data_IF_809411273095
#
_entry.id   IF_809411273095
#
_cell.length_a   1.000
_cell.length_b   1.000
_cell.length_c   1.000
_cell.angle_alpha   90.00
_cell.angle_beta   90.00
_cell.angle_gamma   90.00
#
_symmetry.space_group_name_H-M   'P 1'
#
loop_
_entity.id
_entity.type
_entity.pdbx_description
1 polymer ?
#
# COMPACT_ATOMS: atom_id res chain seq x y z
N UNK A 1 -9.68 -18.92 -24.56
CA UNK A 1 -8.68 -19.88 -23.79
C UNK A 1 -6.97 -19.65 -23.90
N UNK A 2 -6.93 -19.18 -24.86
CA UNK A 2 -5.64 -18.72 -24.94
C UNK A 2 -5.12 -17.24 -24.07
N UNK A 3 -5.61 -16.25 -23.88
CA UNK A 3 -5.32 -15.13 -23.53
C UNK A 3 -5.58 -15.47 -21.93
N UNK A 4 -6.58 -15.83 -21.31
CA UNK A 4 -6.92 -16.03 -20.00
C UNK A 4 -5.53 -17.24 -19.24
N UNK A 5 -5.19 -17.93 -19.83
CA UNK A 5 -3.73 -18.27 -19.59
C UNK A 5 -2.92 -17.34 -19.38
N UNK A 6 -3.03 -16.54 -20.71
CA UNK A 6 -1.38 -16.12 -20.76
C UNK A 6 -1.78 -14.79 -19.87
N UNK A 7 -2.41 -14.51 -19.20
CA UNK A 7 -2.72 -13.45 -18.33
C UNK A 7 -2.28 -14.48 -16.71
N UNK A 8 -2.76 -15.65 -16.13
CA UNK A 8 -2.57 -15.69 -15.49
C UNK A 8 -1.37 -16.39 -15.36
N UNK A 9 0.15 -16.98 -16.54
CA UNK A 9 1.07 -17.45 -16.49
C UNK A 9 1.70 -15.75 -16.31
N UNK A 10 1.95 -14.82 -16.93
CA UNK A 10 2.34 -13.59 -16.61
C UNK A 10 2.01 -12.88 -15.10
N UNK A 11 0.98 -13.30 -14.77
CA UNK A 11 0.83 -12.57 -12.87
C UNK A 11 1.48 -13.75 -11.96
N UNK A 12 2.20 -14.72 -12.80
CA UNK A 12 2.74 -15.88 -12.06
C UNK A 12 4.24 -15.55 -12.43
N UNK A 13 4.76 -14.33 -12.23
CA UNK A 13 5.76 -14.05 -13.06
C UNK A 13 6.64 -15.06 -13.89
N UNK A 14 6.19 -15.74 -14.78
CA UNK A 14 6.80 -16.51 -15.68
C UNK A 14 7.49 -15.33 -16.72
N UNK A 15 8.97 -15.58 -17.00
CA UNK A 15 9.59 -14.60 -17.95
C UNK A 15 9.07 -14.91 -19.67
N UNK A 16 9.01 -14.18 -20.35
CA UNK A 16 9.08 -13.65 -21.63
C UNK A 16 9.33 -15.26 -22.35
N UNK A 17 10.63 -15.46 -22.13
CA UNK A 17 10.95 -16.86 -22.96
C UNK A 17 10.24 -18.18 -22.28
N UNK A 18 9.60 -18.46 -21.30
CA UNK A 18 8.68 -19.37 -20.57
C UNK A 18 7.52 -19.14 -21.26
N UNK A 19 6.76 -17.85 -21.40
CA UNK A 19 5.77 -17.66 -22.12
C UNK A 19 5.55 -17.71 -23.70
N UNK A 20 6.89 -17.51 -24.66
CA UNK A 20 7.02 -18.00 -25.49
C UNK A 20 6.99 -19.41 -26.20
N UNK A 21 7.30 -20.05 -25.05
CA UNK A 21 7.65 -21.83 -25.25
C UNK A 21 6.30 -22.24 -25.06
N UNK A 22 5.82 -21.92 -23.99
CA UNK A 22 4.14 -22.24 -23.47
C UNK A 22 2.98 -21.90 -24.59
N UNK A 23 3.27 -20.83 -25.04
CA UNK A 23 1.52 -20.60 -26.17
C UNK A 23 2.31 -20.40 -27.48
N UNK A 24 3.96 -21.07 -28.02
CA UNK A 24 4.42 -20.90 -29.35
C UNK A 24 3.75 -19.94 -29.75
N UNK A 25 4.70 -18.76 -28.97
CA UNK A 25 4.55 -17.43 -29.82
C UNK A 25 6.32 -16.73 -30.00
N UNK A 26 6.64 -16.79 -31.50
CA UNK A 26 7.86 -15.85 -32.02
C UNK A 26 7.98 -15.02 -32.08
N UNK A 27 7.10 -13.70 -31.86
CA UNK A 27 7.13 -12.56 -31.26
C UNK A 27 7.34 -11.89 -29.73
N UNK A 28 8.37 -11.77 -29.41
CA UNK A 28 8.45 -11.21 -27.82
C UNK A 28 7.83 -10.02 -27.46
N UNK A 29 7.37 -9.50 -28.41
CA UNK A 29 5.98 -8.63 -28.41
C UNK A 29 5.01 -8.97 -27.54
N UNK A 30 4.16 -10.05 -27.85
CA UNK A 30 3.36 -10.74 -27.73
C UNK A 30 3.52 -11.44 -26.00
N UNK A 31 4.50 -11.71 -25.38
CA UNK A 31 4.88 -12.31 -23.61
C UNK A 31 4.76 -10.72 -23.45
N UNK A 32 5.43 -9.57 -23.60
CA UNK A 32 5.86 -8.15 -23.10
C UNK A 32 4.37 -7.64 -22.34
N UNK A 33 3.49 -7.68 -23.28
CA UNK A 33 2.04 -7.10 -23.38
C UNK A 33 1.58 -7.59 -22.58
N UNK A 34 1.41 -8.65 -21.87
CA UNK A 34 0.82 -9.71 -20.95
C UNK A 34 1.67 -9.20 -19.43
N UNK A 35 2.72 -9.37 -19.58
CA UNK A 35 4.12 -8.89 -18.37
C UNK A 35 4.23 -7.78 -18.18
N UNK A 36 3.70 -6.23 -19.04
CA UNK A 36 3.70 -5.16 -18.77
C UNK A 36 2.37 -5.02 -17.91
N UNK A 37 0.90 -5.84 -18.38
CA UNK A 37 -0.01 -5.41 -17.91
C UNK A 37 0.01 -5.66 -16.57
N UNK A 38 0.57 -6.93 -16.17
CA UNK A 38 0.69 -8.26 -14.80
C UNK A 38 0.84 -6.89 -13.62
N UNK A 39 2.72 -6.48 -14.22
CA UNK A 39 3.60 -5.66 -13.31
C UNK A 39 3.12 -4.34 -13.08
N UNK A 40 1.94 -3.28 -13.84
CA UNK A 40 1.33 -2.64 -13.79
C UNK A 40 0.48 -2.53 -12.64
N UNK A 41 -0.46 -3.79 -12.66
CA UNK A 41 -1.51 -4.20 -11.77
C UNK A 41 -0.77 -4.44 -9.94
N UNK A 42 0.27 -5.04 -10.31
CA UNK A 42 1.20 -5.47 -9.12
C UNK A 42 1.90 -4.28 -8.34
N UNK A 43 1.96 -3.52 -9.49
CA UNK A 43 2.86 -2.28 -8.48
C UNK A 43 1.74 -1.52 -8.38
N UNK A 44 0.47 -0.71 -8.86
CA UNK A 44 -0.95 -0.65 -8.43
C UNK A 44 -1.11 -1.07 -6.78
N UNK A 45 -1.24 -1.83 -6.85
CA UNK A 45 -1.91 -2.89 -5.25
C UNK A 45 -1.02 -2.59 -4.85
N UNK A 46 0.11 -2.55 -4.86
CA UNK A 46 1.23 -2.75 -3.46
C UNK A 46 1.75 -1.17 -3.14
N UNK A 47 1.23 -0.44 -4.17
CA UNK A 47 1.41 0.72 -4.08
C UNK A 47 0.51 1.60 -3.29
N UNK A 48 -0.91 0.94 -3.42
CA UNK A 48 -1.95 1.81 -2.65
C UNK A 48 -1.39 1.09 -1.24
N UNK A 49 -1.44 0.03 -1.35
CA UNK A 49 -1.36 -1.04 0.32
C UNK A 49 -0.22 0.30 1.24
N UNK A 50 0.77 0.60 0.26
CA UNK A 50 2.05 1.17 1.75
C UNK A 50 1.29 2.57 1.82
N UNK A 51 0.01 3.31 0.68
CA UNK A 51 -0.38 4.64 1.16
C UNK A 51 -0.88 4.44 2.45
N UNK A 52 -2.75 3.29 2.20
CA UNK A 52 -2.78 2.62 3.64
C UNK A 52 -1.78 2.69 4.72
N UNK A 53 -1.01 1.94 4.69
CA UNK A 53 -0.12 1.44 6.04
C UNK A 53 0.45 2.62 6.18
N UNK A 54 1.15 3.28 5.48
CA UNK A 54 1.55 5.07 6.06
C UNK A 54 0.39 5.80 6.70
N UNK A 55 -0.77 5.85 6.16
CA UNK A 55 -1.72 7.06 6.35
C UNK A 55 -2.11 6.03 8.65
N UNK A 56 -2.04 4.36 8.11
CA UNK A 56 -2.41 4.21 9.08
C UNK A 56 -1.46 4.24 10.26
N UNK A 57 0.00 4.74 10.25
CA UNK A 57 1.29 4.77 11.22
C UNK A 57 0.99 5.80 11.58
N UNK A 58 0.35 6.74 10.66
CA UNK A 58 0.61 8.35 11.12
C UNK A 58 -0.55 8.34 12.04
N UNK A 59 -1.65 8.13 11.67
CA UNK A 59 -2.93 8.33 12.83
C UNK A 59 -2.69 7.83 14.18
N UNK A 60 -2.00 6.62 14.35
CA UNK A 60 -1.42 5.80 15.33
C UNK A 60 -0.70 6.80 16.43
N UNK A 61 0.17 7.31 15.71
CA UNK A 61 1.11 8.61 16.47
C UNK A 61 0.43 9.54 17.08
N UNK A 62 -0.29 10.05 16.51
CA UNK A 62 -1.04 11.31 17.06
C UNK A 62 -1.75 10.88 18.21
N UNK A 63 -2.53 9.95 18.69
CA UNK A 63 -2.98 9.30 19.51
C UNK A 63 -2.63 9.47 20.97
N UNK A 64 -0.96 8.79 20.51
CA UNK A 64 -0.46 8.75 21.96
C UNK A 64 0.12 10.13 22.45
N UNK A 65 0.40 11.26 21.37
CA UNK A 65 0.61 12.48 21.45
C UNK A 65 -0.51 13.35 21.99
N UNK A 66 -1.51 13.30 22.14
CA UNK A 66 -3.14 13.92 22.51
C UNK A 66 -2.97 13.63 23.54
N UNK A 67 -3.21 11.81 24.24
CA UNK A 67 -3.46 11.69 25.63
C UNK A 67 -2.38 12.02 26.60
N UNK A 68 -1.02 11.70 26.36
CA UNK A 68 0.06 12.00 27.03
C UNK A 68 -0.17 13.59 27.54
N UNK A 69 -0.04 14.62 25.94
CA UNK A 69 -0.82 15.87 26.34
C UNK A 69 -2.17 15.99 27.16
N UNK A 70 -2.96 15.39 27.27
CA UNK A 70 -4.52 15.38 28.25
C UNK A 70 -3.75 15.16 29.50
N UNK A 71 -3.18 14.24 29.29
CA UNK A 71 -2.88 14.02 30.79
C UNK A 71 -2.07 14.81 31.67
N UNK A 72 -0.96 15.25 31.25
CA UNK A 72 -0.12 16.13 32.18
C UNK A 72 -0.53 17.74 31.74
N UNK A 73 -1.90 17.85 31.45
CA UNK A 73 -2.83 19.20 31.58
C UNK A 73 -3.55 18.83 32.60
N UNK A 74 -4.06 17.80 32.93
CA UNK A 74 -4.94 17.15 33.97
C UNK A 74 -4.26 17.60 35.51
N UNK A 75 -2.89 17.54 35.40
CA UNK A 75 -2.29 17.63 36.77
C UNK A 75 -1.18 18.87 36.92
N UNK A 76 -2.40 20.48 36.66
CA UNK A 76 -2.21 21.53 37.37
C UNK A 76 -2.69 21.71 38.65
N UNK A 77 -1.65 22.00 39.56
CA UNK A 77 -2.30 21.90 40.95
C UNK A 77 -3.19 23.30 41.24
N UNK A 78 -4.74 23.18 41.80
CA UNK A 78 -5.56 23.95 42.16
C UNK A 78 -4.95 24.98 43.31
N UNK A 79 -4.83 26.35 42.40
CA UNK A 79 -4.68 27.23 43.54
C UNK A 79 -5.13 28.75 43.17
N UNK A 80 -6.14 29.31 44.09
CA UNK A 80 -6.60 30.79 43.72
C UNK A 80 -7.73 31.79 43.24
N UNK A 81 -8.77 31.42 43.66
CA UNK A 81 -10.18 32.31 43.64
C UNK A 81 -9.63 33.04 44.38
N UNK A 82 -9.25 34.62 44.42
CA UNK A 82 -9.54 35.87 44.82
C UNK A 82 -9.69 36.92 43.95
N UNK A 83 -10.80 36.98 43.79
CA UNK A 83 -11.90 38.73 43.20
C UNK A 83 -11.93 39.68 44.92
N UNK A 84 -11.58 40.57 45.02
CA UNK A 84 -12.17 41.74 45.66
C UNK A 84 -13.18 42.70 44.77
N UNK A 85 -13.95 42.88 45.51
CA UNK A 85 -14.43 44.34 44.66
C UNK A 85 -13.75 45.72 44.46
#
# INVERSE_FOLDING_TARGET
MRKTRAEAAAYADCTEAQMMAMFGWTDPKMPAHYIAKARRDQLGASGMEKLVSFDHSQNENIGDFTLLRAVNAAVAPISNFRKKP
#
